data_IF_228733437188
#
_entry.id   IF_228733437188
#
_cell.length_a   1.000
_cell.length_b   1.000
_cell.length_c   1.000
_cell.angle_alpha   90.00
_cell.angle_beta   90.00
_cell.angle_gamma   90.00
#
_symmetry.space_group_name_H-M   'P 1'
#
loop_
_entity.id
_entity.type
_entity.pdbx_description
1 polymer ?
#
# COMPACT_ATOMS: atom_id res chain seq x y z
N UNK A 1 2.15 -4.47 35.26
CA UNK A 1 1.36 -5.39 34.33
C UNK A 1 1.74 -4.45 33.14
N UNK A 2 2.34 -4.07 32.10
CA UNK A 2 2.23 -2.82 30.96
C UNK A 2 1.62 -3.82 29.65
N UNK A 3 0.58 -3.76 29.40
CA UNK A 3 0.42 -4.18 28.30
C UNK A 3 0.61 -3.26 27.08
N UNK A 4 1.86 -3.89 26.47
CA UNK A 4 1.99 -3.31 25.24
C UNK A 4 0.79 -3.18 24.17
N UNK A 5 0.08 -2.29 24.37
CA UNK A 5 -0.72 -2.28 23.07
C UNK A 5 -0.17 -1.64 21.49
N UNK A 6 0.33 -2.95 21.06
CA UNK A 6 1.02 -3.07 19.78
C UNK A 6 -0.35 -2.95 18.90
N UNK A 7 -0.23 -2.02 18.47
CA UNK A 7 -1.21 -1.24 17.47
C UNK A 7 -0.99 -1.85 15.78
N UNK A 8 -1.27 -3.58 15.94
CA UNK A 8 -0.86 -3.82 14.36
C UNK A 8 -1.46 -3.26 13.48
N UNK A 9 -0.80 -2.62 12.97
CA UNK A 9 -0.99 -1.94 11.29
C UNK A 9 -1.98 -2.90 10.73
N UNK A 10 -2.99 -2.68 10.14
CA UNK A 10 -3.52 -3.33 8.96
C UNK A 10 -2.99 -2.74 7.08
N UNK A 11 -2.20 -3.93 6.98
CA UNK A 11 -1.65 -3.94 5.64
C UNK A 11 -2.82 -3.74 4.50
N UNK A 12 -2.30 -2.71 3.50
CA UNK A 12 -3.78 -2.63 2.36
C UNK A 12 -2.78 -2.70 1.32
N UNK A 13 -3.86 -3.21 -0.08
CA UNK A 13 -3.17 -3.43 -1.66
C UNK A 13 -4.05 -2.59 -2.53
N UNK A 14 -4.01 -1.86 -3.34
CA UNK A 14 -4.84 -2.01 -4.88
C UNK A 14 -3.86 -1.49 -5.95
N UNK A 15 -4.72 -1.15 -7.30
CA UNK A 15 -3.77 -1.68 -8.44
C UNK A 15 -3.65 -2.53 -9.13
N UNK A 16 -2.80 -2.81 -10.09
CA UNK A 16 -2.61 -4.11 -11.16
C UNK A 16 -1.64 -3.81 -11.60
N UNK A 17 -1.29 -5.06 -12.14
CA UNK A 17 -0.06 -5.16 -12.84
C UNK A 17 0.54 -4.04 -13.86
N UNK A 18 -0.51 -3.67 -14.89
CA UNK A 18 -0.46 -2.90 -15.72
C UNK A 18 0.18 -1.24 -15.49
N UNK A 19 -0.92 -1.14 -14.13
CA UNK A 19 -0.70 0.28 -13.59
C UNK A 19 0.27 0.48 -12.86
N UNK A 20 0.79 -0.17 -11.78
CA UNK A 20 1.55 -0.34 -10.45
C UNK A 20 0.74 -1.37 -9.27
N UNK A 21 0.78 -2.09 -8.79
CA UNK A 21 0.11 -2.42 -7.17
C UNK A 21 0.74 -2.08 -6.11
N UNK A 22 0.15 -0.94 -5.67
CA UNK A 22 0.24 0.15 -4.63
C UNK A 22 0.44 -0.92 -3.26
N UNK A 23 1.22 -0.47 -2.43
CA UNK A 23 0.71 -1.43 -1.03
C UNK A 23 1.18 -0.26 0.27
N UNK A 24 0.32 -0.44 1.23
CA UNK A 24 0.73 0.66 2.22
C UNK A 24 -0.16 -0.03 3.76
N UNK A 25 0.41 0.56 4.11
CA UNK A 25 -0.08 0.46 6.28
C UNK A 25 -1.40 1.31 6.81
N UNK A 26 -2.19 1.20 7.06
CA UNK A 26 -3.40 2.33 7.94
C UNK A 26 -3.25 1.05 9.33
N UNK A 27 -3.87 2.96 10.13
CA UNK A 27 -4.02 2.05 11.81
C UNK A 27 -5.34 1.08 11.66
N UNK A 28 -5.23 0.07 12.79
CA UNK A 28 -6.17 -0.64 12.51
C UNK A 28 -7.43 -0.55 13.16
N UNK A 29 -8.58 -1.00 12.79
CA UNK A 29 -10.03 -0.60 12.97
C UNK A 29 -11.26 0.14 12.46
N UNK A 30 -10.09 0.72 11.12
CA UNK A 30 -11.06 1.72 10.04
C UNK A 30 -11.36 1.51 8.85
N UNK A 31 -10.24 0.48 7.86
CA UNK A 31 -10.08 0.21 7.14
C UNK A 31 -9.64 0.72 6.20
N UNK A 32 -9.22 0.01 4.67
CA UNK A 32 -7.68 0.58 3.84
C UNK A 32 -7.91 1.99 4.02
N UNK A 33 -9.27 2.46 3.37
CA UNK A 33 -9.57 4.05 2.75
C UNK A 33 -10.51 4.69 3.81
N UNK A 34 -10.49 5.01 4.71
CA UNK A 34 -10.97 5.23 6.36
C UNK A 34 -10.14 5.49 6.96
N UNK A 35 -8.85 4.86 7.50
CA UNK A 35 -7.93 4.73 8.44
C UNK A 35 -6.95 5.52 8.15
N UNK A 36 -6.44 6.10 9.37
CA UNK A 36 -5.57 6.79 9.53
C UNK A 36 -3.58 6.01 9.02
N UNK A 37 -2.91 6.71 7.99
CA UNK A 37 -1.60 6.03 7.63
C UNK A 37 -0.84 5.95 8.43
N UNK A 38 -0.45 4.86 8.63
CA UNK A 38 0.74 4.42 9.27
C UNK A 38 2.48 4.80 8.24
N UNK A 39 3.09 5.54 8.91
CA UNK A 39 4.28 5.81 8.11
C UNK A 39 4.19 7.49 7.57
N UNK A 40 4.72 7.76 6.38
CA UNK A 40 5.08 8.55 5.65
C UNK A 40 4.93 8.73 4.24
N UNK A 41 5.07 7.65 4.03
CA UNK A 41 4.13 7.06 2.22
C UNK A 41 3.67 5.66 2.22
N UNK A 42 3.32 4.89 1.02
CA UNK A 42 3.33 3.82 0.55
C UNK A 42 4.46 3.74 -0.68
N UNK A 43 4.08 2.27 -1.35
CA UNK A 43 5.21 1.87 -1.98
C UNK A 43 4.51 1.60 -3.23
N UNK A 44 4.56 1.65 -4.27
CA UNK A 44 4.36 1.42 -5.50
C UNK A 44 5.73 0.26 -6.74
N UNK A 45 4.91 -0.74 -7.16
CA UNK A 45 5.37 -1.95 -7.68
C UNK A 45 5.63 -2.03 -9.18
N UNK A 46 6.20 -1.32 -9.83
CA UNK A 46 5.93 -1.64 -11.46
C UNK A 46 6.57 -2.52 -11.90
N UNK A 47 5.42 -3.16 -13.03
CA UNK A 47 5.63 -4.66 -13.07
C UNK A 47 5.44 -4.70 -14.89
N UNK A 48 6.68 -5.65 -15.90
CA UNK A 48 6.85 -5.95 -17.02
C UNK A 48 6.49 -7.33 -17.22
N UNK A 49 5.88 -7.70 -18.39
CA UNK A 49 5.80 -8.73 -18.82
C UNK A 49 6.88 -9.34 -19.57
N UNK A 50 7.64 -10.57 -19.31
CA UNK A 50 8.63 -11.04 -19.35
C UNK A 50 8.60 -13.03 -19.36
N UNK A 51 8.49 -13.59 -20.73
CA UNK A 51 8.49 -14.91 -20.73
C UNK A 51 6.66 -15.09 -20.57
N UNK A 52 5.61 -14.28 -20.44
CA UNK A 52 4.20 -15.39 -20.00
C UNK A 52 4.35 -14.45 -18.31
N UNK A 53 4.99 -14.33 -17.71
CA UNK A 53 5.25 -13.71 -16.46
C UNK A 53 5.12 -12.59 -16.07
N UNK A 54 4.69 -11.81 -14.63
CA UNK A 54 5.26 -10.37 -14.53
C UNK A 54 5.87 -10.26 -13.81
N UNK A 55 6.46 -9.64 -14.36
CA UNK A 55 8.16 -9.54 -13.42
C UNK A 55 8.51 -7.78 -12.61
N UNK A 56 8.56 -7.74 -11.19
CA UNK A 56 8.81 -6.78 -10.58
C UNK A 56 9.79 -5.87 -11.15
N UNK A 57 9.96 -4.87 -12.26
CA UNK A 57 10.88 -4.02 -12.33
C UNK A 57 11.73 -3.06 -11.62
N UNK A 58 10.39 -1.83 -10.49
CA UNK A 58 10.86 -1.12 -10.08
C UNK A 58 9.86 -0.84 -9.12
N UNK A 59 10.02 -0.27 -7.97
CA UNK A 59 9.74 0.29 -6.63
C UNK A 59 10.02 1.49 -6.37
N UNK A 60 8.72 2.29 -6.31
CA UNK A 60 8.73 3.81 -5.58
C UNK A 60 8.17 3.95 -4.82
N UNK A 61 8.41 4.87 -3.55
CA UNK A 61 7.49 5.24 -2.53
C UNK A 61 6.29 6.31 -3.36
N UNK A 62 5.35 6.23 -2.76
CA UNK A 62 4.04 6.85 -3.19
C UNK A 62 3.51 8.18 -2.30
N UNK A 63 3.26 9.30 -2.31
CA UNK A 63 2.56 9.71 -1.26
C UNK A 63 1.26 9.42 -0.78
N UNK A 64 0.65 9.85 0.48
CA UNK A 64 -0.16 9.27 0.83
C UNK A 64 -1.57 9.79 0.34
N UNK A 65 -1.78 11.16 -0.05
CA UNK A 65 -2.45 11.54 -1.16
C UNK A 65 -2.87 10.99 -2.59
N UNK A 66 -1.79 10.88 -2.88
CA UNK A 66 -1.60 10.12 -4.33
C UNK A 66 -2.29 8.30 -4.00
N UNK A 67 -1.93 7.81 -3.13
CA UNK A 67 -2.70 6.62 -2.48
C UNK A 67 -4.34 6.85 -2.29
N UNK A 68 -4.63 8.02 -1.97
CA UNK A 68 -6.23 8.20 -1.53
C UNK A 68 -6.82 8.34 -2.90
N UNK A 69 -6.60 9.13 -3.85
CA UNK A 69 -6.89 9.21 -5.06
C UNK A 69 -6.66 8.00 -6.01
N UNK A 70 -5.81 7.12 -5.86
CA UNK A 70 -5.35 5.71 -6.34
C UNK A 70 -6.32 4.50 -6.31
N UNK A 71 -6.25 4.66 -4.99
CA UNK A 71 -7.20 3.70 -4.31
C UNK A 71 -8.33 3.51 -3.79
N UNK A 72 -8.48 4.91 -3.31
CA UNK A 72 -9.94 5.37 -2.36
C UNK A 72 -11.17 6.42 -3.26
N UNK A 73 -11.18 6.57 -4.29
CA UNK A 73 -11.53 7.63 -5.31
C UNK A 73 -12.75 6.99 -5.80
#
# INVERSE_FOLDING_TARGET
MFFLNFSFGKNCDCGNFETGLIKYSVEDETGCCSGSFIGENGMIGFYEQSEGAWMLVDVEPISFSSITEQCCS
#
